data_IF_640585088331
#
_entry.id   IF_640585088331
#
_cell.length_a   1.000
_cell.length_b   1.000
_cell.length_c   1.000
_cell.angle_alpha   90.00
_cell.angle_beta   90.00
_cell.angle_gamma   90.00
#
_symmetry.space_group_name_H-M   'P 1'
#
loop_
_entity.id
_entity.type
_entity.pdbx_description
1 polymer ?
#
# COMPACT_ATOMS: atom_id res chain seq x y z
N UNK A 1 57.94 3.08 -4.05
CA UNK A 1 56.43 2.75 -5.53
C UNK A 1 56.04 3.79 -6.49
N UNK A 2 56.27 4.40 -6.37
CA UNK A 2 56.07 6.10 -7.78
C UNK A 2 57.42 5.79 -8.23
N UNK A 3 59.04 6.09 -7.63
CA UNK A 3 59.76 5.74 -8.58
C UNK A 3 60.33 4.42 -9.58
N UNK A 4 59.59 3.54 -9.02
CA UNK A 4 59.55 2.33 -9.62
C UNK A 4 58.62 2.48 -11.02
N UNK A 5 57.32 2.91 -10.83
CA UNK A 5 55.95 3.25 -11.90
C UNK A 5 56.93 4.14 -13.01
N UNK A 6 57.72 5.10 -12.59
CA UNK A 6 58.24 6.30 -12.73
C UNK A 6 59.21 5.71 -13.97
N UNK A 7 60.03 4.96 -13.76
CA UNK A 7 61.11 4.07 -14.07
C UNK A 7 60.68 2.82 -15.47
N UNK A 8 59.36 2.37 -15.35
CA UNK A 8 58.90 0.81 -15.69
C UNK A 8 58.08 1.70 -17.26
N UNK A 9 57.71 3.48 -17.03
CA UNK A 9 56.58 4.26 -17.85
C UNK A 9 57.64 4.95 -18.62
N UNK A 10 58.93 5.17 -19.05
CA UNK A 10 59.80 5.93 -19.43
C UNK A 10 59.37 6.10 -21.04
N UNK A 11 59.19 4.50 -21.67
CA UNK A 11 58.70 4.69 -23.41
C UNK A 11 57.51 5.06 -23.29
N UNK A 12 57.39 6.21 -24.72
CA UNK A 12 55.88 6.66 -24.89
C UNK A 12 54.87 6.06 -24.97
N UNK A 13 55.46 4.11 -25.60
CA UNK A 13 54.66 3.32 -26.06
C UNK A 13 53.96 2.67 -24.85
N UNK A 14 54.74 2.53 -23.42
CA UNK A 14 54.06 2.08 -22.42
C UNK A 14 53.32 2.92 -22.10
N UNK A 15 53.18 4.30 -22.30
CA UNK A 15 52.02 4.89 -21.20
C UNK A 15 51.09 5.12 -22.18
N UNK A 16 51.46 4.66 -23.69
CA UNK A 16 50.21 4.85 -24.61
C UNK A 16 49.34 3.60 -23.57
N UNK A 17 50.21 2.46 -23.99
CA UNK A 17 48.94 1.29 -23.33
C UNK A 17 48.35 0.89 -21.72
N UNK A 18 49.26 1.70 -20.85
CA UNK A 18 48.77 2.25 -19.49
C UNK A 18 47.44 3.07 -19.81
N UNK A 19 47.91 4.22 -20.46
CA UNK A 19 46.50 4.97 -20.47
C UNK A 19 45.29 4.40 -21.26
N UNK A 20 45.72 3.80 -22.52
CA UNK A 20 44.27 2.90 -23.32
C UNK A 20 43.64 1.97 -21.89
N UNK A 21 44.17 1.10 -21.46
CA UNK A 21 44.50 0.33 -20.12
C UNK A 21 43.48 1.59 -19.28
N UNK A 22 43.69 2.30 -18.80
CA UNK A 22 42.71 3.23 -17.85
C UNK A 22 41.92 3.55 -18.51
N UNK A 23 41.50 4.02 -19.57
CA UNK A 23 40.09 4.43 -20.21
C UNK A 23 39.50 3.80 -20.48
N UNK A 24 39.87 2.01 -20.94
CA UNK A 24 39.19 1.09 -21.27
C UNK A 24 38.43 0.52 -20.11
N UNK A 25 39.05 0.48 -18.99
CA UNK A 25 38.74 0.13 -17.51
C UNK A 25 37.95 1.29 -16.73
N UNK A 26 37.81 2.29 -17.16
CA UNK A 26 37.21 3.32 -16.51
C UNK A 26 35.96 3.61 -17.32
N UNK A 27 35.79 3.47 -19.32
CA UNK A 27 34.77 3.20 -19.47
C UNK A 27 33.59 1.82 -19.05
N UNK A 28 34.85 1.03 -19.00
CA UNK A 28 33.81 -0.37 -18.63
C UNK A 28 33.24 0.12 -17.01
N UNK A 29 33.76 0.63 -16.04
CA UNK A 29 33.41 1.13 -14.66
C UNK A 29 31.94 1.69 -14.88
N UNK A 30 32.04 2.84 -16.02
CA UNK A 30 30.85 3.76 -16.49
C UNK A 30 29.52 3.15 -16.98
N UNK A 31 29.97 2.12 -17.62
CA UNK A 31 29.21 1.24 -18.15
C UNK A 31 27.87 0.39 -17.32
N UNK A 32 28.91 -0.13 -16.79
CA UNK A 32 28.33 -0.84 -15.36
C UNK A 32 27.03 0.05 -14.35
N UNK A 33 28.07 1.32 -14.04
CA UNK A 33 27.42 2.14 -13.00
C UNK A 33 25.63 2.80 -14.07
N UNK A 34 25.90 2.92 -15.63
CA UNK A 34 24.79 3.41 -15.82
C UNK A 34 24.00 2.50 -15.87
N UNK A 35 24.24 1.54 -16.61
CA UNK A 35 23.42 -0.30 -16.03
C UNK A 35 23.05 -0.19 -14.86
N UNK A 36 23.40 -0.46 -13.73
CA UNK A 36 22.71 -0.61 -12.82
C UNK A 36 22.14 0.80 -11.88
N UNK A 37 22.82 1.95 -12.46
CA UNK A 37 21.34 2.94 -12.46
C UNK A 37 20.58 2.97 -13.07
N UNK A 38 20.00 2.77 -14.60
CA UNK A 38 18.91 2.43 -15.36
C UNK A 38 17.91 0.83 -14.83
N UNK A 39 18.62 0.05 -14.27
CA UNK A 39 18.02 -1.11 -13.51
C UNK A 39 17.35 -0.53 -12.25
N UNK A 40 17.92 -0.02 -11.62
CA UNK A 40 17.70 0.54 -10.28
C UNK A 40 16.32 1.10 -10.59
N UNK A 41 16.43 2.50 -11.24
CA UNK A 41 15.59 3.15 -11.56
C UNK A 41 14.11 2.52 -12.44
N UNK A 42 14.40 1.59 -13.06
CA UNK A 42 12.81 0.88 -13.64
C UNK A 42 12.72 -0.07 -12.21
N UNK A 43 13.79 -0.37 -11.74
CA UNK A 43 12.67 -1.45 -10.61
C UNK A 43 12.22 -0.62 -10.20
N UNK A 44 12.88 0.75 -9.29
CA UNK A 44 11.82 1.41 -7.99
C UNK A 44 10.51 1.73 -9.05
N UNK A 45 10.64 1.96 -9.85
CA UNK A 45 9.09 2.00 -11.10
C UNK A 45 8.14 1.19 -11.37
N UNK A 46 8.89 -0.05 -11.49
CA UNK A 46 7.88 -1.66 -11.21
C UNK A 46 7.49 -1.90 -9.92
N UNK A 47 8.32 -1.42 -9.12
CA UNK A 47 7.93 -1.62 -7.17
C UNK A 47 6.88 -1.06 -7.35
N UNK A 48 6.77 0.54 -7.50
CA UNK A 48 6.13 1.25 -7.23
C UNK A 48 4.54 1.13 -7.76
N UNK A 49 4.77 0.80 -9.35
CA UNK A 49 3.38 0.18 -9.94
C UNK A 49 2.45 -1.22 -9.27
N UNK A 50 3.34 -2.04 -8.91
CA UNK A 50 3.06 -2.93 -8.38
C UNK A 50 2.15 -3.00 -6.91
N UNK A 51 3.01 -2.43 -6.05
CA UNK A 51 2.38 -1.61 -5.01
C UNK A 51 0.83 -1.30 -4.74
N UNK A 52 0.89 0.01 -6.01
CA UNK A 52 -0.50 0.82 -6.53
C UNK A 52 -1.05 -0.43 -6.98
N UNK A 53 -1.22 -1.13 -8.07
CA UNK A 53 -2.21 -2.03 -8.05
C UNK A 53 -2.47 -2.97 -6.85
N UNK A 54 -1.24 -3.88 -6.11
CA UNK A 54 -1.72 -4.32 -4.69
C UNK A 54 -2.35 -3.73 -3.42
N UNK A 55 -2.32 -1.83 -3.82
CA UNK A 55 -3.47 -0.79 -2.50
C UNK A 55 -4.58 -1.17 -3.30
N UNK A 56 -4.55 -0.82 -4.68
CA UNK A 56 -6.16 -0.86 -4.93
C UNK A 56 -7.27 -1.84 -4.78
N UNK A 57 -6.43 -3.01 -5.17
CA UNK A 57 -6.97 -3.99 -5.20
C UNK A 57 -7.55 -4.81 -3.38
N UNK A 58 -6.55 -4.20 -2.27
CA UNK A 58 -6.76 -4.33 -0.86
C UNK A 58 -8.08 -3.36 -0.72
N UNK A 59 -8.23 -2.33 -0.61
CA UNK A 59 -9.08 -1.47 -0.92
C UNK A 59 -10.70 -2.00 -1.49
N UNK A 60 -10.85 -2.54 -2.77
CA UNK A 60 -12.07 -3.27 -3.06
C UNK A 60 -12.01 -4.71 -2.25
N UNK A 61 -11.11 -5.54 -1.85
CA UNK A 61 -11.32 -6.16 -0.93
C UNK A 61 -11.68 -6.00 0.41
N UNK A 62 -11.27 -5.04 1.02
CA UNK A 62 -11.39 -4.06 2.22
C UNK A 62 -13.36 -3.57 2.07
N UNK A 63 -13.63 -3.19 1.24
CA UNK A 63 -15.46 -2.74 0.87
C UNK A 63 -16.11 -3.88 0.79
N UNK A 64 -15.58 -4.75 0.15
CA UNK A 64 -16.60 -5.95 -0.09
C UNK A 64 -16.67 -7.01 1.57
N UNK A 65 -15.57 -7.03 2.16
CA UNK A 65 -15.26 -7.78 3.39
C UNK A 65 -16.50 -6.56 4.24
N UNK A 66 -16.24 -5.47 4.07
CA UNK A 66 -17.23 -4.50 4.75
C UNK A 66 -18.48 -4.36 4.84
N UNK A 67 -19.03 -4.42 3.30
CA UNK A 67 -20.70 -4.89 3.19
C UNK A 67 -20.86 -6.46 3.16
N UNK A 68 -19.87 -7.31 3.15
CA UNK A 68 -20.57 -8.88 3.73
C UNK A 68 -20.58 -8.99 5.44
N UNK A 69 -20.08 -7.87 6.04
CA UNK A 69 -19.96 -7.80 7.97
C UNK A 69 -21.24 -7.14 7.91
N UNK A 70 -21.64 -6.03 7.16
CA UNK A 70 -22.95 -5.46 7.32
C UNK A 70 -24.00 -6.00 7.03
N UNK A 71 -24.13 -6.89 5.96
CA UNK A 71 -25.16 -7.60 5.02
C UNK A 71 -25.43 -8.83 6.43
N UNK A 72 -24.61 -9.83 6.61
CA UNK A 72 -24.36 -10.21 8.33
C UNK A 72 -25.06 -10.14 9.70
N UNK A 73 -24.11 -8.65 9.80
CA UNK A 73 -24.91 -8.36 11.26
C UNK A 73 -26.36 -8.05 10.94
N UNK A 74 -27.17 -7.39 9.82
CA UNK A 74 -28.66 -7.44 9.83
C UNK A 74 -29.49 -9.11 9.62
N UNK A 75 -28.66 -9.87 8.97
CA UNK A 75 -29.35 -10.94 9.03
C UNK A 75 -29.05 -11.99 9.73
N UNK A 76 -28.31 -12.08 10.96
CA UNK A 76 -27.84 -13.03 11.39
C UNK A 76 -27.66 -12.56 12.70
N UNK A 77 -27.45 -13.60 13.52
CA UNK A 77 -27.30 -13.14 15.55
C UNK A 77 -25.82 -12.61 15.51
N UNK A 78 -25.63 -10.87 16.09
CA UNK A 78 -24.49 -10.25 16.24
C UNK A 78 -23.28 -11.41 16.96
N UNK A 79 -23.57 -12.52 17.86
CA UNK A 79 -22.84 -13.85 17.70
C UNK A 79 -22.22 -14.38 17.60
N UNK A 80 -22.58 -14.70 16.13
CA UNK A 80 -22.16 -15.66 15.12
C UNK A 80 -20.44 -15.22 14.68
N UNK A 81 -19.68 -16.49 15.22
CA UNK A 81 -18.34 -16.65 15.05
C UNK A 81 -18.01 -16.05 13.85
N UNK A 82 -18.84 -16.74 12.30
CA UNK A 82 -17.98 -16.00 11.04
C UNK A 82 -17.89 -14.36 10.56
N UNK A 83 -19.30 -13.83 11.64
CA UNK A 83 -19.06 -12.54 11.38
C UNK A 83 -18.18 -11.76 12.44
N UNK A 84 -17.74 -12.54 13.69
CA UNK A 84 -16.70 -11.86 14.48
C UNK A 84 -15.67 -12.35 13.86
N UNK A 85 -15.28 -13.13 13.38
CA UNK A 85 -13.90 -13.64 12.65
C UNK A 85 -13.92 -12.61 11.27
N UNK A 86 -15.08 -12.20 10.34
CA UNK A 86 -14.80 -11.20 9.47
C UNK A 86 -14.95 -10.23 10.04
N UNK A 87 -15.16 -9.59 11.35
CA UNK A 87 -14.58 -8.05 11.86
C UNK A 87 -13.30 -7.72 12.09
N UNK A 88 -13.08 -9.20 12.49
CA UNK A 88 -11.61 -9.44 13.09
C UNK A 88 -10.44 -9.32 11.34
N UNK A 89 -10.63 -9.71 10.78
CA UNK A 89 -10.30 -10.02 9.29
C UNK A 89 -10.44 -8.33 8.84
N UNK A 90 -11.09 -7.95 8.93
CA UNK A 90 -11.01 -6.35 8.42
C UNK A 90 -10.64 -5.24 9.13
N UNK A 91 -10.13 -5.55 10.30
CA UNK A 91 -9.08 -5.07 10.76
C UNK A 91 -7.83 -4.59 10.51
N UNK A 92 -7.44 -6.46 10.10
CA UNK A 92 -5.71 -6.36 9.76
C UNK A 92 -6.28 -6.14 8.10
N UNK A 93 -6.75 -6.17 6.90
CA UNK A 93 -7.05 -5.48 6.07
C UNK A 93 -6.99 -4.15 6.15
N UNK A 94 -7.53 -3.49 6.61
CA UNK A 94 -7.44 -1.86 7.08
C UNK A 94 -6.27 -1.65 7.40
N UNK A 95 -5.39 -2.40 8.24
CA UNK A 95 -3.98 -1.73 9.04
C UNK A 95 -3.41 -2.36 7.84
N UNK A 96 -3.39 -3.04 6.55
CA UNK A 96 -2.94 -2.93 5.63
C UNK A 96 -2.62 -1.91 4.71
N UNK A 97 -3.99 -1.93 4.21
CA UNK A 97 -4.24 -0.02 3.07
C UNK A 97 -3.42 1.37 4.32
N UNK A 98 -3.59 1.21 6.01
CA UNK A 98 -2.96 2.41 6.46
C UNK A 98 -1.46 2.03 6.25
N UNK A 99 -0.80 0.78 6.47
CA UNK A 99 0.76 0.74 6.09
C UNK A 99 1.26 0.86 4.94
N UNK A 100 0.35 0.11 3.81
CA UNK A 100 0.55 1.00 2.47
C UNK A 100 0.24 2.59 1.85
N UNK A 101 -0.23 3.14 2.25
CA UNK A 101 -0.84 4.62 2.69
C UNK A 101 0.79 5.19 2.96
N UNK A 102 1.03 4.63 4.66
CA UNK A 102 2.76 5.62 5.17
C UNK A 102 3.53 4.66 4.07
N UNK A 103 3.97 3.73 3.69
CA UNK A 103 5.07 3.16 3.03
C UNK A 103 5.60 3.75 1.84
N UNK A 104 4.08 3.93 0.92
CA UNK A 104 4.65 3.73 -0.42
C UNK A 104 3.76 5.22 -0.67
N UNK A 105 2.38 5.53 -0.44
CA UNK A 105 2.01 6.83 -0.78
C UNK A 105 1.65 7.58 0.25
N UNK A 106 2.34 8.89 0.82
CA UNK A 106 2.21 9.25 2.36
C UNK A 106 1.25 10.43 1.55
N UNK A 107 1.16 10.62 0.44
CA UNK A 107 -0.29 12.03 0.14
C UNK A 107 -1.78 11.10 0.03
N UNK A 108 -1.76 9.78 0.21
CA UNK A 108 -3.17 8.90 0.06
C UNK A 108 -3.41 8.73 2.03
N UNK A 109 -3.63 10.30 2.72
CA UNK A 109 -4.10 9.46 3.97
C UNK A 109 -5.52 8.97 3.79
N UNK A 110 -5.31 7.73 4.81
CA UNK A 110 -6.80 6.92 5.09
C UNK A 110 -7.00 6.49 6.58
N UNK A 111 -7.43 7.24 7.28
CA UNK A 111 -8.22 6.69 8.45
C UNK A 111 -9.35 5.55 8.52
N UNK A 112 -9.12 4.47 9.06
CA UNK A 112 -9.89 3.29 9.22
C UNK A 112 -10.97 3.49 10.26
N UNK A 113 -10.71 4.54 10.91
CA UNK A 113 -11.62 4.54 12.53
C UNK A 113 -12.90 4.50 12.08
N UNK A 114 -12.95 5.27 10.88
CA UNK A 114 -14.52 5.66 10.37
C UNK A 114 -15.57 4.49 10.23
N UNK A 115 -14.60 3.85 9.36
CA UNK A 115 -15.15 2.44 8.89
C UNK A 115 -15.69 1.88 9.74
N UNK A 116 -14.29 1.14 10.96
CA UNK A 116 -14.38 0.29 11.49
C UNK A 116 -15.62 0.60 12.71
N UNK A 117 -15.95 2.22 13.04
CA UNK A 117 -16.91 2.65 14.35
C UNK A 117 -17.93 2.52 13.41
N UNK A 118 -17.89 2.67 12.30
CA UNK A 118 -19.09 2.13 11.58
C UNK A 118 -20.11 0.84 11.97
N UNK A 119 -19.16 0.22 11.68
CA UNK A 119 -18.89 -1.33 11.92
C UNK A 119 -19.26 -2.23 13.59
N UNK A 120 -18.58 -1.09 14.06
CA UNK A 120 -18.81 -1.12 15.80
C UNK A 120 -20.15 -0.88 16.01
N UNK A 121 -20.02 0.25 16.01
CA UNK A 121 -21.81 0.68 15.89
C UNK A 121 -22.88 -0.16 15.88
N UNK A 122 -22.83 -0.73 14.39
CA UNK A 122 -24.00 -1.85 13.98
C UNK A 122 -24.07 -2.94 15.01
N UNK A 123 -22.93 -3.35 15.14
CA UNK A 123 -22.45 -4.77 16.43
C UNK A 123 -23.10 -4.86 17.35
N UNK A 124 -23.14 -3.54 18.28
CA UNK A 124 -23.33 -3.29 19.25
C UNK A 124 -25.01 -3.03 19.52
N UNK A 125 -25.21 -2.56 18.55
CA UNK A 125 -27.12 -2.28 18.17
C UNK A 125 -27.44 -3.73 18.42
N UNK A 126 -27.36 -4.44 17.74
CA UNK A 126 -27.78 -5.92 17.62
C UNK A 126 -27.81 -6.58 18.93
N UNK A 127 -26.14 -6.76 19.51
CA UNK A 127 -26.17 -6.79 20.85
C UNK A 127 -26.65 -6.40 21.67
N UNK A 128 -27.41 -5.23 22.07
CA UNK A 128 -28.06 -4.89 22.79
C UNK A 128 -29.42 -5.31 22.46
N UNK A 129 -30.08 -5.69 21.45
CA UNK A 129 -31.32 -6.09 21.28
C UNK A 129 -31.16 -7.56 21.92
N UNK A 130 -30.03 -8.18 21.56
CA UNK A 130 -30.15 -9.72 21.89
C UNK A 130 -30.05 -9.56 24.01
N UNK A 131 -29.92 -8.99 23.92
CA UNK A 131 -29.40 -9.02 25.38
C UNK A 131 -30.69 -8.10 26.36
N UNK A 132 -32.02 -8.10 25.26
CA UNK A 132 -33.14 -6.66 25.94
C UNK A 132 -32.46 -6.04 26.74
N UNK A 133 -31.89 -5.37 26.20
CA UNK A 133 -31.28 -3.77 27.44
C UNK A 133 -32.61 -2.96 26.35
N UNK A 134 -32.65 -1.79 27.26
CA UNK A 134 -33.25 -0.52 26.40
C UNK A 134 -32.43 0.08 25.72
N UNK A 135 -32.29 -0.02 24.59
CA UNK A 135 -31.85 1.00 23.45
C UNK A 135 -32.80 2.61 23.23
N UNK A 136 -32.03 3.70 22.87
CA UNK A 136 -32.80 4.97 22.55
C UNK A 136 -33.15 4.10 20.82
N UNK A 137 -33.95 3.74 20.80
CA UNK A 137 -34.64 4.25 18.86
C UNK A 137 -33.65 4.39 17.87
N UNK A 138 -33.74 6.32 18.34
CA UNK A 138 -32.86 7.43 17.39
C UNK A 138 -31.35 7.05 17.57
N UNK A 139 -30.35 5.83 17.94
CA UNK A 139 -29.51 5.87 18.23
C UNK A 139 -29.38 4.67 17.20
N UNK A 140 -29.93 3.66 16.35
CA UNK A 140 -29.81 2.76 15.25
C UNK A 140 -29.26 3.36 14.36
N UNK A 141 -28.44 3.18 13.48
CA UNK A 141 -27.71 2.97 12.05
C UNK A 141 -28.63 2.15 11.17
N UNK A 142 -29.52 2.67 9.82
CA UNK A 142 -29.86 1.58 8.82
C UNK A 142 -28.86 1.45 8.07
N UNK A 143 -29.20 0.03 7.33
CA UNK A 143 -28.16 -0.50 6.55
C UNK A 143 -27.85 0.11 5.04
N UNK A 144 -28.85 1.11 4.77
CA UNK A 144 -28.57 1.92 3.99
C UNK A 144 -27.61 3.21 4.28
N UNK A 145 -27.28 3.65 5.31
CA UNK A 145 -26.80 4.80 6.21
C UNK A 145 -25.39 4.41 6.63
N UNK A 146 -25.45 2.71 6.81
CA UNK A 146 -24.30 2.09 7.13
C UNK A 146 -23.70 1.80 6.19
N UNK A 147 -23.79 1.21 4.82
CA UNK A 147 -23.13 1.29 3.87
C UNK A 147 -23.03 2.13 3.12
N UNK A 148 -23.75 3.47 3.22
CA UNK A 148 -23.23 5.02 2.60
C UNK A 148 -22.28 5.41 2.97
N UNK A 149 -21.86 5.17 4.92
CA UNK A 149 -20.68 6.08 5.25
C UNK A 149 -19.64 5.25 4.56
N UNK A 150 -19.50 3.82 4.82
CA UNK A 150 -18.60 3.19 4.51
C UNK A 150 -17.81 3.03 3.00
N UNK A 151 -19.20 3.63 2.34
CA UNK A 151 -18.79 3.86 0.91
C UNK A 151 -18.14 5.08 0.23
N UNK A 152 -18.82 6.04 1.38
CA UNK A 152 -18.11 7.55 1.31
C UNK A 152 -16.61 7.52 1.21
N UNK A 153 -16.27 6.84 2.76
CA UNK A 153 -15.14 6.86 2.94
C UNK A 153 -13.95 6.15 1.78
N UNK A 154 -14.34 5.34 1.76
CA UNK A 154 -13.78 4.73 0.76
C UNK A 154 -13.67 4.87 -0.73
N UNK A 155 -14.78 5.93 -1.00
CA UNK A 155 -14.67 6.59 -2.84
C UNK A 155 -13.92 7.61 -2.59
N UNK A 156 -13.43 8.14 -1.74
CA UNK A 156 -12.34 9.06 -1.43
C UNK A 156 -11.00 8.75 -1.48
N UNK A 157 -11.24 7.41 -0.89
CA UNK A 157 -9.81 6.24 -0.84
C UNK A 157 -9.09 6.07 -2.09
N UNK A 158 -10.11 5.52 -3.05
CA UNK A 158 -10.41 4.60 -4.55
C UNK A 158 -9.93 6.05 -5.66
N UNK A 159 -10.48 7.36 -5.13
CA UNK A 159 -10.50 8.75 -6.13
C UNK A 159 -8.65 8.80 -6.06
N UNK A 160 -8.58 8.59 -4.80
CA UNK A 160 -7.24 9.22 -4.65
C UNK A 160 -5.97 8.02 -5.18
N UNK A 161 -6.37 6.82 -4.89
CA UNK A 161 -5.88 5.84 -5.68
C UNK A 161 -5.59 5.88 -7.13
N UNK A 162 -6.90 6.18 -8.23
CA UNK A 162 -6.94 6.53 -9.15
C UNK A 162 -6.35 7.36 -9.86
N UNK A 163 -6.06 8.42 -8.98
CA UNK A 163 -5.77 9.72 -9.63
C UNK A 163 -3.99 9.48 -9.72
N UNK A 164 -3.81 9.03 -8.10
CA UNK A 164 -1.93 8.76 -8.49
C UNK A 164 -1.71 7.61 -9.53
N UNK A 165 -2.76 6.50 -9.84
CA UNK A 165 -2.77 5.51 -11.08
C UNK A 165 -2.40 6.17 -12.75
N UNK A 166 -2.53 7.17 -12.81
CA UNK A 166 -2.91 8.32 -14.09
C UNK A 166 -1.82 8.67 -14.03
N UNK A 167 -0.89 8.65 -13.40
CA UNK A 167 1.00 9.77 -13.49
C UNK A 167 2.01 8.16 -14.32
N UNK A 168 1.45 7.08 -13.92
CA UNK A 168 2.31 5.55 -14.14
C UNK A 168 1.49 5.08 -15.75
N UNK A 169 -0.02 5.37 -15.84
CA UNK A 169 -0.64 5.25 -16.99
C UNK A 169 -0.44 6.06 -18.09
#
# INVERSE_FOLDING_TARGET
MFDWFSKTFESATQQATLFSIAVSTTLAVLLLLLNQWFSTQKDKRNLRAAKLEEFASTIYSYERLCFDILSRLYQQAPSDQITINKMVESVEISDKIEMLSSLYFPNIPFDSKLTQKTIYKVHRQFDMLELNNKSDPSSYISYGDATKTVKEVLSELKASVKLEMKKYT
#
